data_IF_943656328810
#
_entry.id   IF_943656328810
#
_cell.length_a   1.000
_cell.length_b   1.000
_cell.length_c   1.000
_cell.angle_alpha   90.00
_cell.angle_beta   90.00
_cell.angle_gamma   90.00
#
_symmetry.space_group_name_H-M   'P 1'
#
loop_
_entity.id
_entity.type
_entity.pdbx_description
1 polymer ?
#
# COMPACT_ATOMS: atom_id res chain seq x y z
N UNK A 1 3.85 -32.77 17.26
CA UNK A 1 2.87 -31.77 16.84
C UNK A 1 3.10 -30.28 18.11
N UNK A 2 4.02 -29.69 17.77
CA UNK A 2 4.22 -28.38 16.42
C UNK A 2 4.60 -28.31 15.35
N UNK A 3 5.20 -28.53 14.73
CA UNK A 3 6.32 -28.15 13.43
C UNK A 3 5.98 -26.86 12.83
N UNK A 4 5.25 -26.08 13.06
CA UNK A 4 4.81 -24.69 12.49
C UNK A 4 4.97 -23.67 13.69
N UNK A 5 6.00 -22.63 13.89
CA UNK A 5 6.22 -21.71 14.25
C UNK A 5 7.87 -21.27 13.16
N UNK A 6 8.54 -22.01 12.72
CA UNK A 6 9.24 -21.68 11.97
C UNK A 6 9.55 -21.81 10.51
N UNK A 7 8.55 -21.24 9.76
CA UNK A 7 8.49 -21.50 8.38
C UNK A 7 7.84 -20.04 7.49
N UNK A 8 7.71 -19.17 8.14
CA UNK A 8 7.13 -17.69 7.02
C UNK A 8 8.46 -16.72 7.43
N UNK A 9 9.46 -17.16 8.65
CA UNK A 9 10.52 -15.67 8.73
C UNK A 9 11.93 -16.48 7.53
N UNK A 10 11.65 -17.47 6.58
CA UNK A 10 12.97 -18.30 5.97
C UNK A 10 12.03 -18.22 4.14
N UNK A 11 11.15 -17.43 4.15
CA UNK A 11 11.04 -17.07 2.51
C UNK A 11 11.41 -15.73 2.44
N UNK A 12 11.88 -14.91 3.47
CA UNK A 12 12.80 -13.67 3.60
C UNK A 12 14.02 -13.86 2.88
N UNK A 13 14.77 -14.40 3.11
CA UNK A 13 16.66 -14.86 2.60
C UNK A 13 16.23 -15.02 1.17
N UNK A 14 16.56 -13.78 0.28
CA UNK A 14 17.29 -13.94 -1.27
C UNK A 14 17.25 -14.66 -2.21
N UNK A 15 16.29 -14.09 -3.13
CA UNK A 15 16.32 -13.55 -4.37
C UNK A 15 15.84 -11.93 -4.29
N UNK A 16 16.82 -11.36 -4.69
CA UNK A 16 16.76 -9.60 -3.92
C UNK A 16 15.39 -9.13 -5.03
N UNK A 17 14.38 -9.10 -5.27
CA UNK A 17 13.09 -8.88 -5.35
C UNK A 17 13.21 -7.36 -4.61
N UNK A 18 14.12 -6.41 -4.46
CA UNK A 18 14.20 -5.12 -3.34
C UNK A 18 12.33 -4.14 -4.08
N UNK A 19 12.01 -4.32 -2.79
CA UNK A 19 10.30 -3.90 -2.97
C UNK A 19 10.37 -2.55 -3.57
N UNK A 20 9.68 -2.52 -4.41
CA UNK A 20 9.79 -0.72 -5.07
C UNK A 20 8.55 -0.45 -4.41
N UNK A 21 8.61 0.89 -3.81
CA UNK A 21 7.49 1.71 -3.68
C UNK A 21 6.86 2.24 -4.94
N UNK A 22 5.63 2.21 -5.50
CA UNK A 22 5.38 2.80 -6.77
C UNK A 22 4.87 4.36 -5.75
N UNK A 23 5.77 5.70 -6.79
CA UNK A 23 5.54 6.80 -6.45
C UNK A 23 4.41 7.55 -7.43
N UNK A 24 3.59 7.68 -6.84
CA UNK A 24 2.48 8.60 -7.21
C UNK A 24 2.79 9.31 -8.45
N UNK A 25 2.01 8.76 -9.76
CA UNK A 25 1.85 10.04 -10.90
C UNK A 25 1.75 11.23 -10.42
N UNK A 26 0.50 11.67 -9.44
CA UNK A 26 0.45 13.32 -8.96
C UNK A 26 1.20 13.21 -8.10
N UNK A 27 2.37 13.05 -7.37
CA UNK A 27 3.28 13.15 -6.78
C UNK A 27 3.94 14.92 -7.06
N UNK A 28 4.13 15.52 -6.51
CA UNK A 28 5.08 17.08 -6.80
C UNK A 28 6.43 16.30 -7.23
N UNK A 29 6.91 16.92 -8.31
CA UNK A 29 8.68 16.52 -8.34
C UNK A 29 9.22 17.92 -9.14
N UNK A 30 9.66 18.30 -7.71
CA UNK A 30 10.15 19.67 -7.49
C UNK A 30 11.10 19.86 -9.05
N UNK A 31 12.27 18.93 -9.03
CA UNK A 31 13.36 19.06 -9.51
C UNK A 31 12.92 19.45 -10.93
N UNK A 32 11.71 18.76 -11.50
CA UNK A 32 11.32 19.29 -13.14
C UNK A 32 11.11 20.49 -13.52
N UNK A 33 10.89 21.47 -12.22
CA UNK A 33 11.06 22.85 -12.43
C UNK A 33 12.22 23.82 -13.44
N UNK A 34 13.49 22.67 -13.18
CA UNK A 34 14.36 22.96 -13.86
C UNK A 34 14.59 22.54 -15.15
N UNK A 35 13.45 22.10 -15.61
CA UNK A 35 14.08 21.21 -17.16
C UNK A 35 12.92 21.84 -18.01
N UNK A 36 13.14 22.40 -19.34
CA UNK A 36 12.62 23.03 -20.20
C UNK A 36 10.77 22.36 -20.30
N UNK A 37 10.00 22.99 -20.32
CA UNK A 37 8.81 22.29 -20.43
C UNK A 37 8.24 20.83 -21.18
N UNK A 38 8.65 21.89 -22.66
CA UNK A 38 8.78 20.48 -23.83
C UNK A 38 9.79 19.05 -23.57
N UNK A 39 10.75 18.83 -23.09
CA UNK A 39 11.16 17.62 -22.34
C UNK A 39 10.73 17.24 -21.09
N UNK A 40 9.83 17.79 -20.33
CA UNK A 40 9.26 17.30 -18.62
C UNK A 40 8.08 15.77 -19.67
N UNK A 41 7.62 16.01 -20.95
CA UNK A 41 7.13 15.19 -21.71
C UNK A 41 7.39 13.29 -21.46
N UNK A 42 8.65 13.83 -22.38
CA UNK A 42 9.98 12.24 -21.79
C UNK A 42 10.17 12.08 -20.86
N UNK A 43 10.42 12.90 -19.62
CA UNK A 43 10.10 12.44 -18.17
C UNK A 43 8.92 11.30 -17.76
N UNK A 44 7.92 11.73 -18.13
CA UNK A 44 6.78 11.33 -17.88
C UNK A 44 6.47 9.88 -18.60
N UNK A 45 6.92 9.80 -19.95
CA UNK A 45 6.79 8.77 -20.98
C UNK A 45 7.40 7.58 -20.06
N UNK A 46 8.92 7.68 -20.03
CA UNK A 46 10.27 7.16 -19.07
C UNK A 46 9.46 6.52 -17.75
N UNK A 47 8.45 6.83 -17.39
CA UNK A 47 7.95 6.41 -15.61
C UNK A 47 6.54 5.60 -15.82
N UNK A 48 6.25 5.77 -17.51
CA UNK A 48 4.96 5.54 -17.56
C UNK A 48 5.32 4.35 -18.59
N UNK A 49 6.72 3.66 -18.78
CA UNK A 49 6.47 3.07 -19.73
C UNK A 49 6.06 1.42 -19.21
N UNK A 50 5.42 0.58 -20.38
CA UNK A 50 5.00 -0.51 -19.43
C UNK A 50 5.84 -1.77 -20.07
N UNK A 51 6.79 -1.92 -21.22
CA UNK A 51 7.37 -2.59 -21.70
C UNK A 51 9.03 -2.17 -21.16
N UNK A 52 9.53 -1.57 -19.92
CA UNK A 52 10.76 -1.55 -19.35
C UNK A 52 10.33 -2.25 -17.59
N UNK A 53 11.43 -2.84 -17.40
CA UNK A 53 11.72 -3.02 -16.11
C UNK A 53 11.57 -2.35 -15.23
N UNK A 54 10.92 -2.01 -13.56
CA UNK A 54 11.37 -0.64 -12.61
C UNK A 54 13.15 -0.60 -12.50
N UNK A 55 13.87 -1.27 -13.24
CA UNK A 55 15.11 -1.65 -12.97
C UNK A 55 15.24 -0.21 -13.74
N UNK A 56 15.26 -0.99 -14.86
CA UNK A 56 15.90 0.02 -16.35
C UNK A 56 15.06 1.21 -15.94
N UNK A 57 14.03 1.50 -16.02
CA UNK A 57 13.25 3.02 -15.57
C UNK A 57 14.13 3.81 -14.76
N UNK A 58 14.44 3.21 -13.93
CA UNK A 58 15.55 4.26 -12.60
C UNK A 58 16.75 4.29 -13.43
N UNK A 59 17.44 3.38 -13.89
CA UNK A 59 18.50 3.91 -15.03
C UNK A 59 17.59 5.11 -16.02
N UNK A 60 17.67 4.68 -16.92
CA UNK A 60 16.53 5.55 -17.81
C UNK A 60 16.09 7.18 -17.52
N UNK A 61 16.01 6.89 -15.77
CA UNK A 61 15.54 8.41 -15.65
C UNK A 61 16.54 9.12 -15.34
N UNK A 62 17.48 8.40 -14.30
CA UNK A 62 18.81 8.76 -13.49
C UNK A 62 20.01 9.17 -15.28
N UNK A 63 20.30 8.76 -16.74
CA UNK A 63 20.36 9.19 -17.53
C UNK A 63 19.84 9.98 -18.30
N UNK A 64 18.36 10.03 -17.97
CA UNK A 64 17.48 11.71 -18.48
C UNK A 64 17.86 12.96 -17.20
N UNK A 65 17.74 12.65 -16.22
CA UNK A 65 18.54 13.82 -15.34
C UNK A 65 19.98 14.06 -15.74
N UNK A 66 20.77 13.60 -16.05
CA UNK A 66 22.19 13.97 -16.32
C UNK A 66 22.22 14.90 -17.09
N UNK A 67 21.81 14.49 -18.56
CA UNK A 67 21.38 15.85 -19.78
C UNK A 67 21.00 16.71 -19.09
N UNK A 68 20.07 16.81 -18.44
CA UNK A 68 19.79 18.78 -17.60
C UNK A 68 20.61 18.74 -16.02
N UNK A 69 20.88 18.12 -15.76
CA UNK A 69 21.78 18.63 -14.60
C UNK A 69 21.27 18.69 -13.51
N UNK A 70 20.16 17.25 -13.44
CA UNK A 70 18.80 17.48 -12.38
C UNK A 70 19.04 15.64 -11.35
N UNK A 71 20.46 15.35 -12.06
CA UNK A 71 20.63 13.57 -11.29
C UNK A 71 20.69 13.58 -9.72
N UNK A 72 21.33 14.53 -9.21
CA UNK A 72 21.52 14.56 -8.06
C UNK A 72 20.44 14.66 -7.22
N UNK A 73 18.97 15.87 -7.45
CA UNK A 73 18.26 16.23 -7.23
C UNK A 73 16.99 14.94 -6.86
N UNK A 74 17.07 14.28 -8.14
CA UNK A 74 16.54 13.52 -8.74
C UNK A 74 16.96 11.85 -7.57
N UNK A 75 18.06 11.22 -7.43
CA UNK A 75 18.33 10.49 -6.64
C UNK A 75 18.09 10.85 -5.08
N UNK A 76 17.92 12.54 -4.82
CA UNK A 76 17.50 12.32 -3.32
C UNK A 76 15.55 12.17 -3.43
N UNK A 77 15.57 12.73 -4.19
CA UNK A 77 13.70 12.27 -4.42
C UNK A 77 13.28 11.00 -4.27
N UNK A 78 13.86 10.28 -5.15
CA UNK A 78 13.71 9.08 -5.39
C UNK A 78 13.99 7.80 -3.38
N UNK A 79 15.28 8.10 -2.92
CA UNK A 79 15.55 7.83 -2.18
C UNK A 79 15.22 8.45 -0.68
N UNK A 80 14.71 9.25 -0.72
CA UNK A 80 13.31 10.19 0.58
C UNK A 80 12.03 9.15 0.40
N UNK A 81 11.56 8.99 -1.17
CA UNK A 81 10.28 8.37 -1.52
C UNK A 81 10.33 7.10 -0.96
N UNK A 82 11.73 6.20 -1.30
CA UNK A 82 11.41 5.08 -0.52
C UNK A 82 11.68 4.26 0.97
N UNK A 83 12.14 5.55 1.52
CA UNK A 83 12.44 5.30 2.83
C UNK A 83 10.58 5.93 3.35
N UNK A 84 10.10 6.73 2.71
CA UNK A 84 8.84 7.38 3.00
C UNK A 84 7.78 5.31 2.64
N UNK A 85 8.16 5.17 1.44
CA UNK A 85 7.15 3.82 1.35
C UNK A 85 7.09 2.54 2.13
N UNK A 86 9.03 2.41 2.44
CA UNK A 86 9.36 1.53 3.12
C UNK A 86 8.61 1.77 4.97
N UNK A 87 8.57 2.58 5.28
CA UNK A 87 7.79 3.24 6.61
C UNK A 87 6.43 2.97 6.53
N UNK A 88 5.42 3.36 5.18
CA UNK A 88 3.89 2.98 5.52
C UNK A 88 4.29 1.38 4.77
N UNK A 89 4.78 0.67 4.67
CA UNK A 89 4.88 -0.39 4.65
C UNK A 89 4.88 -1.36 5.46
N UNK A 90 5.87 -1.33 6.41
CA UNK A 90 5.84 -1.50 8.04
C UNK A 90 4.61 -1.41 8.77
N UNK A 91 4.13 0.14 8.65
CA UNK A 91 3.49 -0.03 9.31
C UNK A 91 1.73 -0.42 8.99
N UNK A 92 1.41 -0.89 7.39
CA UNK A 92 0.29 -0.78 6.81
C UNK A 92 0.90 -2.83 7.59
N UNK A 93 2.07 -4.03 7.58
CA UNK A 93 1.95 -5.14 7.71
C UNK A 93 1.66 -5.23 9.26
N UNK A 94 2.11 -4.49 10.16
CA UNK A 94 1.74 -4.63 11.24
C UNK A 94 -0.04 -4.27 11.69
N UNK A 95 -0.71 -3.19 11.14
CA UNK A 95 -2.04 -3.22 10.97
C UNK A 95 -2.68 -4.53 10.63
N UNK A 96 -1.92 -4.81 9.35
CA UNK A 96 -2.89 -6.25 9.07
C UNK A 96 -2.98 -7.59 10.26
N UNK A 97 -1.97 -7.32 11.06
CA UNK A 97 -1.72 -8.41 11.77
C UNK A 97 -2.42 -8.19 13.23
N UNK A 98 -2.04 -7.00 13.40
CA UNK A 98 -3.41 -6.15 14.66
C UNK A 98 -4.77 -6.81 13.97
N UNK A 99 -4.82 -6.30 13.13
CA UNK A 99 -6.21 -6.76 12.53
C UNK A 99 -6.69 -8.26 13.12
N UNK A 100 -5.66 -8.54 12.36
CA UNK A 100 -6.37 -10.51 12.55
C UNK A 100 -6.56 -10.53 13.80
N UNK A 101 -5.41 -10.35 14.99
CA UNK A 101 -5.52 -10.34 16.01
C UNK A 101 -7.33 -9.57 16.69
N UNK A 102 -7.32 -8.98 16.31
CA UNK A 102 -8.38 -7.69 16.92
C UNK A 102 -9.78 -8.47 16.25
N UNK A 103 -9.61 -9.61 14.96
CA UNK A 103 -11.28 -10.31 15.09
C UNK A 103 -11.18 -11.02 15.46
N UNK A 104 -10.08 -12.07 16.07
CA UNK A 104 -10.39 -13.01 16.74
C UNK A 104 -11.19 -12.42 18.08
N UNK A 105 -10.91 -11.57 18.59
CA UNK A 105 -11.50 -10.90 19.75
C UNK A 105 -12.88 -10.37 19.71
N UNK A 106 -13.08 -9.76 18.24
CA UNK A 106 -14.28 -9.46 18.33
C UNK A 106 -14.97 -10.58 17.88
N UNK A 107 -14.94 -11.47 17.39
CA UNK A 107 -15.70 -12.94 17.57
C UNK A 107 -15.60 -13.51 18.37
N UNK A 108 -14.98 -13.14 19.80
CA UNK A 108 -15.06 -13.83 21.06
C UNK A 108 -16.49 -13.16 21.93
N UNK A 109 -16.75 -11.60 20.95
CA UNK A 109 -18.06 -10.70 21.97
C UNK A 109 -19.28 -11.79 21.58
N UNK A 110 -18.96 -12.38 20.23
CA UNK A 110 -20.64 -13.06 20.02
C UNK A 110 -20.43 -14.28 21.11
N UNK A 111 -21.16 -13.93 22.47
CA UNK A 111 -21.46 -14.77 23.23
C UNK A 111 -22.59 -15.45 23.89
N UNK A 112 -23.06 -16.60 23.94
CA UNK A 112 -24.67 -16.84 23.84
C UNK A 112 -24.97 -16.34 25.45
N UNK A 113 -24.21 -16.32 26.41
CA UNK A 113 -24.76 -15.77 27.65
C UNK A 113 -25.63 -14.13 27.56
N UNK A 114 -24.75 -13.14 26.49
CA UNK A 114 -25.02 -11.75 26.24
C UNK A 114 -26.31 -11.85 25.68
N UNK A 115 -27.02 -10.61 25.64
CA UNK A 115 -28.04 -10.15 24.89
C UNK A 115 -27.30 -9.37 23.57
N UNK A 116 -28.23 -9.49 22.76
CA UNK A 116 -27.57 -8.35 21.75
C UNK A 116 -27.41 -6.83 21.88
N UNK A 117 -28.14 -6.11 23.04
CA UNK A 117 -27.53 -4.90 23.24
C UNK A 117 -26.00 -4.98 23.96
N UNK A 118 -25.89 -5.68 24.81
CA UNK A 118 -24.50 -5.72 25.28
C UNK A 118 -23.85 -6.36 24.44
N UNK A 119 -23.85 -7.10 23.37
CA UNK A 119 -23.21 -7.22 22.35
C UNK A 119 -22.21 -5.95 21.46
N UNK A 120 -23.82 -5.54 21.37
CA UNK A 120 -23.91 -4.15 20.63
C UNK A 120 -22.52 -2.76 21.15
N UNK A 121 -22.96 -2.86 22.81
CA UNK A 121 -22.35 -1.85 23.40
C UNK A 121 -20.58 -2.48 23.13
N UNK A 122 -20.38 -3.57 23.53
CA UNK A 122 -18.78 -4.35 23.58
C UNK A 122 -18.38 -3.55 22.19
N UNK A 123 -18.87 -4.54 21.22
CA UNK A 123 -18.64 -3.57 19.81
C UNK A 123 -18.12 -2.07 19.20
N UNK A 124 -19.03 -1.45 20.25
CA UNK A 124 -19.19 0.05 20.13
C UNK A 124 -17.90 0.23 20.78
N UNK A 125 -17.60 -0.46 22.17
CA UNK A 125 -16.07 -0.28 23.05
C UNK A 125 -15.20 -0.28 21.87
N UNK A 126 -14.67 -1.65 21.41
CA UNK A 126 -14.07 -2.70 20.57
C UNK A 126 -13.17 -1.49 19.47
N UNK A 127 -14.33 -0.56 18.96
CA UNK A 127 -14.81 0.14 17.26
C UNK A 127 -13.90 1.54 17.71
N UNK A 128 -14.59 2.13 19.34
CA UNK A 128 -13.55 3.11 19.84
C UNK A 128 -11.96 2.62 20.01
N UNK A 129 -11.88 1.91 20.66
CA UNK A 129 -10.69 1.37 21.19
C UNK A 129 -9.62 1.07 20.17
N UNK A 130 -9.83 0.62 19.03
CA UNK A 130 -9.02 0.29 18.09
C UNK A 130 -9.29 0.29 16.97
N UNK A 131 -9.69 1.70 16.81
CA UNK A 131 -10.78 2.34 15.03
C UNK A 131 -9.99 1.10 14.05
N UNK A 132 -8.68 1.52 13.83
CA UNK A 132 -7.72 1.30 12.21
C UNK A 132 -8.27 -0.56 12.32
N UNK A 133 -8.07 -1.24 12.80
CA UNK A 133 -7.85 -2.40 13.34
C UNK A 133 -9.20 -2.97 12.76
N UNK A 134 -10.02 -2.24 13.94
CA UNK A 134 -11.80 -2.71 13.65
C UNK A 134 -12.15 -2.44 12.18
N UNK A 135 -12.00 -1.15 11.47
CA UNK A 135 -12.02 -0.97 10.22
C UNK A 135 -11.87 -1.74 9.26
N UNK A 136 -10.86 -2.01 9.27
CA UNK A 136 -9.70 -3.01 8.25
C UNK A 136 -10.30 -4.77 8.46
N UNK A 137 -10.83 -5.13 9.44
CA UNK A 137 -11.40 -6.35 9.44
C UNK A 137 -12.64 -6.67 9.20
N UNK A 138 -13.33 -5.47 9.81
CA UNK A 138 -15.32 -5.06 8.88
C UNK A 138 -15.06 -5.07 7.39
N UNK A 139 -14.18 -4.27 7.25
CA UNK A 139 -14.20 -3.99 5.66
C UNK A 139 -13.61 -5.76 4.85
N UNK A 140 -13.22 -5.75 5.63
CA UNK A 140 -12.88 -8.03 5.30
C UNK A 140 -13.82 -8.45 5.26
N UNK A 141 -14.38 -8.72 6.06
CA UNK A 141 -16.05 -9.52 6.67
C UNK A 141 -16.81 -9.10 4.88
N UNK A 142 -17.01 -7.41 5.14
CA UNK A 142 -17.91 -7.59 3.92
C UNK A 142 -17.75 -8.23 2.73
N UNK A 143 -16.29 -7.75 2.24
CA UNK A 143 -15.75 -8.20 1.20
C UNK A 143 -16.04 -9.56 0.88
N UNK A 144 -16.21 -10.71 2.30
CA UNK A 144 -16.40 -11.88 1.64
C UNK A 144 -17.83 -12.19 1.71
N UNK A 145 -18.54 -11.08 2.37
CA UNK A 145 -20.29 -11.48 2.01
C UNK A 145 -20.58 -10.99 0.71
N UNK A 146 -19.88 -10.47 -0.26
CA UNK A 146 -19.97 -9.68 -1.93
C UNK A 146 -20.63 -11.10 -2.71
N UNK A 147 -20.96 -10.98 -3.57
CA UNK A 147 -21.42 -12.39 -4.46
C UNK A 147 -19.97 -12.26 -4.91
N UNK A 148 -19.96 -13.37 -5.39
CA UNK A 148 -18.38 -13.46 -6.63
C UNK A 148 -18.73 -13.23 -7.92
N UNK A 149 -19.94 -12.74 -7.90
CA UNK A 149 -20.36 -12.05 -9.46
C UNK A 149 -20.07 -10.76 -9.67
N UNK A 150 -19.82 -10.23 -8.31
CA UNK A 150 -19.55 -8.40 -8.45
C UNK A 150 -18.21 -7.99 -8.89
N UNK A 151 -18.28 -7.91 -10.38
CA UNK A 151 -17.41 -6.98 -11.42
C UNK A 151 -17.08 -5.71 -10.78
N UNK A 152 -15.79 -5.01 -9.67
CA UNK A 152 -15.75 -3.41 -8.88
C UNK A 152 -16.50 -2.87 -10.30
N UNK A 153 -17.59 -1.82 -9.18
CA UNK A 153 -17.93 -0.88 -10.57
C UNK A 153 -16.92 -0.23 -10.86
N UNK A 154 -16.52 -0.25 -12.20
CA UNK A 154 -15.80 0.86 -13.31
C UNK A 154 -16.98 1.65 -12.85
N UNK A 155 -16.05 2.89 -12.31
CA UNK A 155 -16.60 4.07 -12.09
C UNK A 155 -16.20 4.67 -13.79
N UNK A 156 -17.57 4.59 -14.38
CA UNK A 156 -18.34 5.13 -15.47
C UNK A 156 -17.92 7.08 -15.10
N UNK A 157 -16.86 7.27 -15.41
CA UNK A 157 -17.20 8.99 -15.29
C UNK A 157 -18.09 9.12 -16.18
N UNK A 158 -19.15 9.63 -15.63
CA UNK A 158 -20.58 10.59 -15.83
C UNK A 158 -19.53 11.69 -16.38
N UNK A 159 -19.50 11.78 -17.56
CA UNK A 159 -19.69 12.95 -18.61
C UNK A 159 -20.92 13.93 -18.42
N UNK A 160 -20.94 15.09 -17.52
CA UNK A 160 -21.39 16.05 -17.88
C UNK A 160 -20.44 17.24 -18.16
#
# INVERSE_FOLDING_TARGET
MWAIAIAVAALYTSTEAKIYYRISHYMPRPFLAKVPWRDVDEFYELIEARNITHRETREKVLEWGEKYGIKEEMKEFYNKHQKIGEERGKKVIALLENAAKAYREYLALYDDTKTLKQIGEDKKKMRNKIPKEYTLFAFASKIVDLPSTVGYPIIKKTRF
#
